data_IF_607677909339
#
_entry.id   IF_607677909339
#
_cell.length_a   1.000
_cell.length_b   1.000
_cell.length_c   1.000
_cell.angle_alpha   90.00
_cell.angle_beta   90.00
_cell.angle_gamma   90.00
#
_symmetry.space_group_name_H-M   'P 1'
#
loop_
_entity.id
_entity.type
_entity.pdbx_description
1 polymer ?
#
# COMPACT_ATOMS: atom_id res chain seq x y z
N UNK A 1 7.68 -1.73 3.83
CA UNK A 1 6.30 -1.43 3.63
C UNK A 1 5.57 -1.65 4.94
N UNK A 2 4.18 -1.67 6.01
CA UNK A 2 3.47 -1.45 6.59
C UNK A 2 3.93 -3.40 6.94
N UNK A 3 3.99 -3.50 8.91
CA UNK A 3 4.07 -4.92 9.09
C UNK A 3 3.01 -5.50 9.10
N UNK A 4 3.33 -7.25 8.72
CA UNK A 4 2.38 -8.19 9.15
C UNK A 4 1.51 -8.13 10.28
N UNK A 5 -0.26 -8.11 10.15
CA UNK A 5 -0.98 -8.68 11.56
C UNK A 5 -2.14 -9.09 10.83
N UNK A 6 -2.77 -9.57 11.94
CA UNK A 6 -4.37 -10.23 11.72
C UNK A 6 -4.71 -11.19 10.39
N UNK A 7 -3.42 -12.32 10.23
CA UNK A 7 -3.28 -12.85 8.77
C UNK A 7 -2.58 -12.54 7.99
N UNK A 8 -2.27 -11.32 7.83
CA UNK A 8 -2.49 -10.32 6.19
C UNK A 8 -0.86 -10.08 6.06
N UNK A 9 -0.55 -10.01 4.94
CA UNK A 9 1.34 -10.03 4.74
C UNK A 9 1.30 -8.41 5.03
N UNK A 10 0.38 -7.50 4.78
CA UNK A 10 0.71 -6.28 5.81
C UNK A 10 -1.31 -5.54 5.87
N UNK A 11 -1.28 -4.79 7.16
CA UNK A 11 -2.85 -3.84 7.60
C UNK A 11 -3.04 -3.34 6.35
N UNK A 12 -2.16 -2.71 5.32
CA UNK A 12 -1.90 -1.91 4.55
C UNK A 12 -2.49 -2.07 3.21
N UNK A 13 -4.02 -1.39 3.07
CA UNK A 13 -4.42 -1.45 1.64
C UNK A 13 -3.32 -1.80 0.47
N UNK A 14 -3.04 -0.26 0.13
CA UNK A 14 -1.70 -0.31 -0.81
C UNK A 14 -0.66 -1.39 -0.80
N UNK A 15 0.07 -1.25 0.54
CA UNK A 15 0.89 -2.35 0.68
C UNK A 15 0.28 -3.80 0.07
N UNK A 16 -1.24 -4.35 0.48
CA UNK A 16 -1.10 -5.24 -0.04
C UNK A 16 -1.23 -5.68 -1.87
N UNK A 17 -2.29 -4.49 -2.49
CA UNK A 17 -2.48 -4.59 -3.38
C UNK A 17 -0.89 -4.42 -4.23
N UNK A 18 0.66 -3.74 -4.02
CA UNK A 18 1.36 -3.77 -4.38
C UNK A 18 2.46 -5.30 -4.53
N UNK A 19 1.95 -6.14 -3.52
CA UNK A 19 2.66 -7.51 -2.90
C UNK A 19 1.84 -8.49 -4.13
N UNK A 20 0.46 -8.28 -4.06
CA UNK A 20 -0.81 -9.01 -4.62
C UNK A 20 -0.14 -8.75 -6.32
N UNK A 21 -0.27 -7.65 -6.73
CA UNK A 21 0.31 -7.18 -8.25
C UNK A 21 1.62 -8.09 -8.46
N UNK A 22 3.09 -7.33 -7.82
CA UNK A 22 3.75 -8.48 -7.56
C UNK A 22 3.38 -9.80 -8.01
N UNK A 23 2.70 -10.59 -6.99
CA UNK A 23 2.94 -12.10 -6.92
C UNK A 23 2.63 -12.61 -8.44
N UNK A 24 1.19 -12.03 -8.58
CA UNK A 24 0.68 -12.39 -10.45
C UNK A 24 1.56 -11.96 -11.33
N UNK A 25 2.39 -10.65 -11.63
CA UNK A 25 3.36 -10.36 -12.49
C UNK A 25 4.12 -11.51 -12.60
N UNK A 26 4.87 -12.05 -11.49
CA UNK A 26 6.05 -12.75 -11.39
C UNK A 26 7.45 -12.22 -10.89
N UNK A 27 7.01 -11.04 -10.86
CA UNK A 27 8.27 -9.92 -10.20
C UNK A 27 8.40 -10.25 -8.91
N UNK A 28 10.23 -10.49 -8.88
CA UNK A 28 10.83 -11.40 -7.70
C UNK A 28 10.69 -9.85 -7.03
N UNK A 29 10.14 -10.01 -5.79
CA UNK A 29 10.01 -8.62 -4.58
C UNK A 29 10.94 -9.53 -3.22
N UNK A 30 11.72 -8.69 -2.62
CA UNK A 30 12.24 -8.72 -0.96
C UNK A 30 11.36 -7.81 -0.60
N UNK A 31 10.44 -7.75 0.34
CA UNK A 31 9.62 -7.42 1.59
C UNK A 31 10.17 -6.84 2.43
N UNK A 32 10.64 -5.88 2.93
CA UNK A 32 11.33 -4.95 4.17
C UNK A 32 10.03 -4.31 5.04
N UNK A 33 9.84 -4.99 6.33
CA UNK A 33 8.58 -4.71 7.25
C UNK A 33 9.18 -3.20 7.63
N UNK A 34 8.58 -1.70 7.62
CA UNK A 34 9.05 -1.11 8.74
C UNK A 34 7.39 -0.17 9.19
N UNK A 35 7.64 0.14 10.23
CA UNK A 35 7.25 0.95 11.01
C UNK A 35 7.50 2.54 10.69
N UNK A 36 8.36 3.01 9.89
CA UNK A 36 8.56 4.26 10.14
C UNK A 36 9.06 4.87 8.71
N UNK A 37 7.58 5.45 8.25
CA UNK A 37 6.82 6.31 6.76
C UNK A 37 7.64 7.48 6.82
N UNK A 38 8.15 7.94 7.62
CA UNK A 38 9.27 9.55 7.62
C UNK A 38 10.33 9.56 6.58
N UNK A 39 11.21 8.35 6.70
CA UNK A 39 12.51 8.30 6.08
C UNK A 39 12.38 7.51 4.58
N UNK A 40 11.01 7.71 4.21
CA UNK A 40 9.94 7.56 2.13
C UNK A 40 10.30 9.20 1.79
N UNK A 41 11.00 9.02 0.45
CA UNK A 41 10.31 10.15 0.04
C UNK A 41 9.12 10.99 0.20
N UNK A 42 7.94 10.30 0.24
CA UNK A 42 6.14 11.12 0.82
C UNK A 42 6.09 10.69 2.17
N UNK A 43 6.68 10.20 2.95
CA UNK A 43 6.36 10.17 4.45
C UNK A 43 5.39 9.35 4.58
N UNK A 44 5.00 8.40 2.93
CA UNK A 44 3.90 6.97 3.04
C UNK A 44 4.54 5.98 2.64
N UNK A 45 3.98 4.82 2.99
CA UNK A 45 4.48 3.30 2.54
C UNK A 45 3.12 2.75 2.18
N UNK A 46 3.27 1.76 1.05
CA UNK A 46 4.55 1.11 0.35
C UNK A 46 5.81 1.93 -0.20
N UNK A 47 7.02 1.95 -0.69
CA UNK A 47 7.93 2.60 -1.10
C UNK A 47 8.47 1.20 -1.94
N UNK A 48 8.46 1.27 -3.30
CA UNK A 48 9.41 -0.22 -3.73
C UNK A 48 10.44 0.61 -4.03
N UNK A 49 11.62 0.19 -4.24
CA UNK A 49 12.60 0.62 -4.44
C UNK A 49 13.66 -0.98 -5.38
N UNK A 50 14.74 0.05 -5.99
CA UNK A 50 15.46 -1.13 -7.18
C UNK A 50 16.08 -0.08 -7.55
N UNK A 51 17.87 -0.61 -6.84
CA UNK A 51 19.18 0.18 -6.92
C UNK A 51 18.66 1.62 -6.49
N UNK A 52 19.30 2.69 -7.08
CA UNK A 52 18.97 4.11 -6.81
C UNK A 52 16.90 4.13 -6.96
N UNK A 53 16.71 3.76 -7.64
CA UNK A 53 15.17 4.02 -8.23
C UNK A 53 14.66 3.72 -7.04
N UNK A 54 13.19 4.90 -6.50
CA UNK A 54 12.39 4.92 -5.57
C UNK A 54 11.38 5.09 -6.21
N UNK A 55 9.85 4.52 -6.39
CA UNK A 55 8.67 4.79 -6.57
C UNK A 55 7.72 4.62 -5.19
N UNK A 56 7.06 5.57 -5.07
CA UNK A 56 5.98 5.31 -4.04
C UNK A 56 4.31 5.60 -4.49
N UNK A 57 4.18 5.78 -5.52
CA UNK A 57 2.56 5.13 -6.01
C UNK A 57 2.63 3.79 -6.74
N UNK A 58 1.26 3.28 -6.73
CA UNK A 58 0.96 1.72 -7.58
C UNK A 58 1.55 1.95 -9.10
N UNK A 59 0.59 3.08 -9.52
CA UNK A 59 0.82 3.63 -10.49
C UNK A 59 2.52 3.39 -11.41
N UNK A 60 3.05 4.25 -10.91
CA UNK A 60 4.67 4.00 -11.15
C UNK A 60 5.25 2.65 -10.55
N UNK A 61 5.15 1.96 -9.90
CA UNK A 61 5.58 0.74 -9.76
C UNK A 61 5.06 -0.22 -10.70
N UNK A 62 3.96 -0.09 -11.08
CA UNK A 62 3.01 -1.15 -11.70
C UNK A 62 3.82 -0.57 -13.74
N UNK A 63 4.14 0.69 -13.72
CA UNK A 63 4.52 1.06 -15.08
C UNK A 63 6.35 0.30 -15.40
N UNK A 64 6.85 0.80 -13.70
CA UNK A 64 8.23 0.22 -14.14
C UNK A 64 8.32 -1.35 -14.08
N UNK A 65 7.77 -2.07 -13.44
CA UNK A 65 7.27 -3.52 -13.47
C UNK A 65 7.10 -3.87 -14.82
N UNK A 66 6.60 -3.33 -15.74
CA UNK A 66 6.11 -3.71 -17.41
C UNK A 66 7.48 -3.12 -18.01
N UNK A 67 7.83 -2.38 -17.58
CA UNK A 67 9.31 -1.90 -18.45
C UNK A 67 10.28 -3.48 -18.27
N UNK A 68 10.31 -3.86 -17.25
CA UNK A 68 10.97 -5.22 -16.71
C UNK A 68 10.43 -6.59 -17.15
N UNK A 69 9.21 -6.43 -18.43
CA UNK A 69 8.54 -7.30 -18.98
C UNK A 69 7.90 -7.92 -17.42
N UNK A 70 7.44 -7.61 -16.59
CA UNK A 70 6.83 -8.31 -15.18
C UNK A 70 5.35 -7.27 -15.40
N UNK A 71 4.77 -7.98 -16.27
CA UNK A 71 2.58 -7.32 -16.08
C UNK A 71 2.22 -8.64 -16.34
N UNK A 72 1.23 -8.39 -15.45
CA UNK A 72 -0.25 -9.37 -14.83
C UNK A 72 -1.24 -9.11 -16.05
N UNK A 73 -0.96 -7.96 -17.04
CA UNK A 73 -2.40 -7.59 -17.99
C UNK A 73 -1.66 -7.59 -19.32
N UNK A 74 -0.77 -8.29 -19.45
CA UNK A 74 -0.23 -8.71 -21.31
C UNK A 74 -0.97 -9.40 -21.83
N UNK A 75 -2.05 -9.88 -21.30
CA UNK A 75 -2.90 -11.00 -21.91
C UNK A 75 -4.71 -10.05 -22.18
N UNK A 76 -4.68 -8.92 -22.10
CA UNK A 76 -6.13 -8.38 -22.01
C UNK A 76 -6.11 -7.54 -23.02
N UNK A 77 -7.77 -7.58 -23.92
CA UNK A 77 -7.94 -7.32 -24.95
C UNK A 77 -8.39 -5.64 -24.38
N UNK A 78 -8.32 -4.88 -25.45
CA UNK A 78 -8.17 -3.19 -25.56
C UNK A 78 -9.72 -3.09 -24.40
N UNK A 79 -10.66 -3.76 -24.47
CA UNK A 79 -11.66 -3.11 -23.43
C UNK A 79 -11.14 -3.73 -22.42
N UNK A 80 -11.12 -4.95 -22.38
CA UNK A 80 -10.48 -5.06 -20.83
C UNK A 80 -9.75 -4.57 -20.10
N UNK A 81 -9.06 -3.58 -20.66
CA UNK A 81 -7.66 -2.71 -20.09
C UNK A 81 -8.72 -1.61 -19.77
N UNK A 82 -9.67 -1.35 -20.57
CA UNK A 82 -10.77 0.14 -20.33
C UNK A 82 -11.11 -0.20 -19.12
N UNK A 83 -11.68 -1.84 -18.95
CA UNK A 83 -12.64 -1.60 -17.49
C UNK A 83 -11.32 -2.35 -16.45
N UNK A 84 -10.53 -2.56 -16.33
CA UNK A 84 -9.01 -2.03 -15.82
C UNK A 84 -9.22 -1.00 -14.71
N UNK A 85 -9.05 0.27 -15.76
CA UNK A 85 -8.66 1.02 -15.22
C UNK A 85 -9.93 1.75 -15.03
N UNK A 86 -11.41 1.91 -14.91
CA UNK A 86 -12.70 2.00 -14.34
C UNK A 86 -12.94 1.86 -13.38
N UNK A 87 -12.87 0.28 -12.90
CA UNK A 87 -12.40 -0.32 -11.63
C UNK A 87 -11.28 -0.01 -10.56
N UNK A 88 -10.27 0.01 -11.50
CA UNK A 88 -9.25 0.88 -10.91
C UNK A 88 -9.89 2.28 -9.99
N UNK A 89 -10.13 3.14 -11.22
CA UNK A 89 -11.00 4.54 -10.33
C UNK A 89 -12.04 4.41 -9.48
N UNK A 90 -12.59 3.39 -9.78
CA UNK A 90 -13.72 3.27 -8.82
C UNK A 90 -13.28 2.55 -7.12
N UNK A 91 -12.38 1.84 -6.81
CA UNK A 91 -11.92 1.35 -6.37
C UNK A 91 -11.16 2.73 -5.51
N UNK A 92 -10.35 3.65 -6.08
CA UNK A 92 -9.80 4.90 -5.36
C UNK A 92 -10.60 5.72 -5.00
N UNK A 93 -11.90 5.95 -5.51
CA UNK A 93 -13.14 6.69 -5.20
C UNK A 93 -13.87 6.21 -4.08
N UNK A 94 -14.02 5.36 -4.16
CA UNK A 94 -15.60 4.37 -3.22
C UNK A 94 -14.68 3.59 -2.43
N UNK A 95 -14.08 2.45 -2.42
CA UNK A 95 -13.46 1.74 -1.76
C UNK A 95 -12.56 2.95 -0.51
N UNK A 96 -11.56 3.17 -0.87
CA UNK A 96 -10.37 3.72 -0.10
C UNK A 96 -10.79 4.77 0.69
N UNK A 97 -11.51 5.78 0.63
CA UNK A 97 -12.20 6.52 1.52
C UNK A 97 -13.23 5.69 2.48
N UNK A 98 -13.72 4.41 1.73
CA UNK A 98 -14.61 3.74 3.07
C UNK A 98 -13.43 2.91 3.86
N UNK A 99 -12.16 2.45 3.52
CA UNK A 99 -11.58 2.06 4.69
C UNK A 99 -10.53 3.11 5.24
N UNK A 100 -10.95 4.01 4.36
CA UNK A 100 -10.03 5.16 5.55
C UNK A 100 -11.39 5.66 6.77
N UNK A 101 -11.99 5.68 6.39
CA UNK A 101 -13.35 6.57 7.64
C UNK A 101 -13.09 4.74 8.68
N UNK A 102 -13.48 3.68 8.16
CA UNK A 102 -13.44 2.54 9.21
C UNK A 102 -12.26 2.54 10.00
N UNK A 103 -10.71 2.61 9.37
CA UNK A 103 -9.93 2.98 10.28
C UNK A 103 -9.16 4.31 11.19
N UNK A 104 -10.09 5.35 10.79
CA UNK A 104 -9.72 6.61 11.35
C UNK A 104 -10.42 7.55 11.69
N UNK A 105 -11.66 7.22 11.08
CA UNK A 105 -13.18 8.13 11.78
C UNK A 105 -13.46 7.16 12.61
N UNK A 106 -13.98 6.11 12.03
CA UNK A 106 -14.77 4.93 13.27
C UNK A 106 -14.14 4.99 14.50
N UNK A 107 -14.99 5.59 15.47
CA UNK A 107 -14.21 6.14 16.84
C UNK A 107 -13.96 4.73 17.36
N UNK A 108 -14.92 3.46 17.31
CA UNK A 108 -14.58 2.25 18.14
C UNK A 108 -13.20 1.60 17.47
N UNK A 109 -13.21 1.52 16.28
CA UNK A 109 -11.82 1.24 15.63
C UNK A 109 -10.55 1.77 15.59
N UNK A 110 -10.90 2.86 15.67
CA UNK A 110 -9.56 3.70 15.61
C UNK A 110 -8.73 3.73 16.86
N UNK A 111 -10.17 3.89 18.37
CA UNK A 111 -9.67 4.03 19.68
C UNK A 111 -8.85 2.31 19.95
N UNK A 112 -9.84 1.14 19.65
CA UNK A 112 -9.53 -0.14 19.92
C UNK A 112 -8.62 -0.80 19.02
N UNK A 113 -8.22 -0.35 17.78
CA UNK A 113 -7.78 -1.41 16.55
C UNK A 113 -6.68 -0.35 16.09
N UNK A 114 -7.13 0.41 15.69
CA UNK A 114 -6.11 1.10 14.62
C UNK A 114 -4.69 2.14 15.27
N UNK A 115 -5.51 2.81 16.08
CA UNK A 115 -4.41 3.95 17.22
C UNK A 115 -3.03 2.48 18.18
N UNK A 116 -4.13 2.02 18.61
CA UNK A 116 -3.09 0.63 19.22
C UNK A 116 -2.35 0.18 18.63
N UNK A 117 -2.44 -0.22 17.77
CA UNK A 117 -1.89 -1.35 16.43
C UNK A 117 -0.62 -0.74 16.06
N UNK A 118 -0.56 1.06 15.39
CA UNK A 118 0.30 1.64 15.22
C UNK A 118 1.29 2.12 16.34
N UNK A 119 0.67 2.43 17.42
CA UNK A 119 1.27 3.13 18.51
C UNK A 119 2.35 2.01 18.58
N UNK A 120 2.06 0.29 18.65
CA UNK A 120 2.70 -0.64 19.07
C UNK A 120 3.96 -1.03 18.41
N UNK A 121 3.65 -0.60 16.77
CA UNK A 121 4.46 -1.05 15.43
C UNK A 121 5.43 0.14 15.35
N UNK A 122 5.08 1.28 15.93
CA UNK A 122 5.90 3.04 15.37
C UNK A 122 7.09 2.84 16.71
N UNK A 123 8.39 3.16 15.99
CA UNK A 123 9.77 3.67 17.25
C UNK A 123 9.10 5.17 17.91
N UNK A 124 9.82 4.77 19.25
CA UNK A 124 9.78 6.42 19.67
C UNK A 124 10.92 7.30 19.23
N UNK A 125 10.17 8.70 19.14
CA UNK A 125 9.10 9.42 19.62
C UNK A 125 7.78 9.24 18.34
N UNK A 126 8.06 8.85 16.88
CA UNK A 126 7.26 8.81 16.28
C UNK A 126 5.96 8.38 16.39
N UNK A 127 5.47 7.51 17.54
CA UNK A 127 4.25 6.88 17.86
C UNK A 127 3.16 7.63 18.36
N UNK A 128 4.01 8.84 18.95
CA UNK A 128 3.01 10.12 19.30
C UNK A 128 2.31 10.94 18.16
N UNK A 129 3.33 10.86 17.64
CA UNK A 129 3.14 12.34 16.52
C UNK A 129 1.66 11.19 15.41
N UNK A 130 2.08 10.09 14.71
CA UNK A 130 1.51 10.06 13.25
C UNK A 130 0.14 9.26 13.63
N UNK A 131 -0.30 8.99 14.76
CA UNK A 131 -1.65 8.81 15.08
C UNK A 131 -3.15 9.68 15.47
N UNK A 132 -1.71 11.01 15.62
CA UNK A 132 -2.63 12.41 15.92
C UNK A 132 -3.02 13.06 14.48
N UNK A 133 -1.67 13.02 13.54
CA UNK A 133 -1.48 13.86 12.66
C UNK A 133 -2.73 13.35 11.42
N UNK A 134 -2.87 12.50 11.51
CA UNK A 134 -3.90 11.55 10.83
C UNK A 134 -5.51 11.87 10.85
#
# INVERSE_FOLDING_TARGET
>A
MWPSDWGLVSIDCKCLQLITYAKFSGAPLTVHESGNPFWTPNSTLPVFRQNELQFASFGSVVNHLRTLKYSADYNLSAKQQAEVVAFGQLMEEKLYPALQYVFWLDVNNHSNLTRPWYFSKMYFPLKFYYPVSL
#
